data_IF_175954996390
#
_entry.id   IF_175954996390
#
_cell.length_a   1.000
_cell.length_b   1.000
_cell.length_c   1.000
_cell.angle_alpha   90.00
_cell.angle_beta   90.00
_cell.angle_gamma   90.00
#
_symmetry.space_group_name_H-M   'P 1'
#
loop_
_entity.id
_entity.type
_entity.pdbx_description
1 polymer ?
#
# COMPACT_ATOMS: atom_id res chain seq x y z
N UNK A 1 32.47 0.79 21.61
CA UNK A 1 33.03 0.77 20.00
C UNK A 1 33.32 -0.49 19.33
N UNK A 2 33.81 -1.29 20.16
CA UNK A 2 33.61 -2.64 19.56
C UNK A 2 32.61 -3.58 19.06
N UNK A 3 31.78 -3.70 20.21
CA UNK A 3 30.80 -4.27 20.15
C UNK A 3 28.96 -3.54 19.42
N UNK A 4 29.46 -2.08 19.29
CA UNK A 4 28.92 -0.94 18.12
C UNK A 4 28.96 -1.87 16.93
N UNK A 5 30.39 -1.54 16.35
CA UNK A 5 30.91 -2.13 15.39
C UNK A 5 30.29 -3.51 14.94
N UNK A 6 30.72 -4.59 15.51
CA UNK A 6 29.91 -6.03 15.68
C UNK A 6 28.18 -5.98 15.26
N UNK A 7 27.57 -5.27 16.17
CA UNK A 7 26.38 -5.47 15.86
C UNK A 7 25.72 -4.58 14.74
N UNK A 8 26.80 -3.52 14.30
CA UNK A 8 26.51 -3.05 12.88
C UNK A 8 26.58 -3.87 11.98
N UNK A 9 27.82 -4.32 11.98
CA UNK A 9 28.49 -5.63 10.63
C UNK A 9 27.27 -6.61 10.57
N UNK A 10 26.62 -7.12 11.77
CA UNK A 10 25.40 -8.20 11.41
C UNK A 10 24.36 -7.79 10.78
N UNK A 11 23.84 -6.13 11.18
CA UNK A 11 22.60 -5.51 10.72
C UNK A 11 22.97 -5.43 8.84
N UNK A 12 23.93 -5.00 8.77
CA UNK A 12 24.70 -4.58 7.54
C UNK A 12 24.26 -5.91 6.82
N UNK A 13 25.00 -6.87 7.44
CA UNK A 13 24.89 -8.33 6.65
C UNK A 13 23.64 -9.22 6.83
N UNK A 14 22.79 -8.61 7.14
CA UNK A 14 21.41 -9.20 7.56
C UNK A 14 20.35 -8.52 6.48
N UNK A 15 20.67 -7.27 5.99
CA UNK A 15 20.20 -6.13 5.01
C UNK A 15 20.71 -6.60 3.57
N UNK A 16 22.22 -6.76 3.58
CA UNK A 16 22.56 -6.81 2.25
C UNK A 16 22.92 -8.55 2.21
N UNK A 17 22.89 -9.11 1.13
CA UNK A 17 22.70 -10.64 1.23
C UNK A 17 24.04 -10.96 1.18
N UNK A 18 25.29 -10.48 0.97
CA UNK A 18 27.02 -10.85 0.51
C UNK A 18 28.04 -9.76 0.36
N UNK A 19 28.81 -9.30 1.75
CA UNK A 19 29.49 -7.94 1.64
C UNK A 19 31.38 -8.79 2.00
N UNK A 20 32.37 -8.32 0.90
CA UNK A 20 33.25 -8.75 1.31
C UNK A 20 34.18 -8.20 2.60
N UNK A 21 35.21 -8.51 3.14
CA UNK A 21 36.00 -8.06 4.20
C UNK A 21 36.61 -6.92 4.11
N UNK A 22 36.97 -6.48 2.52
CA UNK A 22 37.58 -5.12 2.43
C UNK A 22 35.78 -3.73 2.67
N UNK A 23 34.87 -3.71 2.38
CA UNK A 23 33.55 -3.07 2.34
C UNK A 23 33.60 -3.11 3.64
N UNK A 24 33.50 -4.14 4.40
CA UNK A 24 33.23 -3.90 5.42
C UNK A 24 34.27 -3.21 6.55
N UNK A 25 36.12 -3.69 6.06
CA UNK A 25 36.85 -2.57 7.09
C UNK A 25 37.16 -1.20 6.17
N UNK A 26 36.62 -0.84 5.06
CA UNK A 26 36.62 0.60 5.45
C UNK A 26 35.22 1.28 5.39
N UNK A 27 34.27 0.33 5.81
CA UNK A 27 33.38 1.04 6.18
C UNK A 27 33.19 1.70 7.61
N UNK A 28 33.88 0.95 8.02
CA UNK A 28 34.05 1.01 9.85
C UNK A 28 35.56 1.76 10.16
N UNK A 29 36.74 2.11 9.42
CA UNK A 29 37.48 2.07 9.50
C UNK A 29 38.64 1.55 10.39
N UNK A 30 37.96 0.18 9.83
CA UNK A 30 39.33 -0.97 10.93
C UNK A 30 40.08 -1.95 9.47
N UNK A 31 40.96 -2.70 10.06
CA UNK A 31 41.56 -3.54 9.33
C UNK A 31 40.62 -4.83 9.34
N UNK A 32 40.59 -5.50 7.96
CA UNK A 32 39.89 -6.63 7.83
C UNK A 32 40.45 -7.68 8.65
N UNK A 33 41.68 -7.95 9.03
CA UNK A 33 42.08 -8.96 10.22
C UNK A 33 40.67 -8.85 11.61
N UNK A 34 40.59 -7.78 11.48
CA UNK A 34 39.22 -7.47 12.71
C UNK A 34 38.09 -7.76 12.27
N UNK A 35 37.80 -7.41 10.97
CA UNK A 35 36.42 -8.05 10.49
C UNK A 35 36.63 -9.42 10.37
N UNK A 36 37.70 -10.36 10.38
CA UNK A 36 37.26 -11.49 10.55
C UNK A 36 37.52 -11.83 12.20
N UNK A 37 37.85 -11.44 13.01
CA UNK A 37 37.92 -11.59 14.31
C UNK A 37 36.32 -10.97 14.90
N UNK A 38 35.61 -10.50 14.33
CA UNK A 38 34.52 -9.76 15.14
C UNK A 38 33.56 -10.64 14.27
N UNK A 39 33.54 -11.26 13.09
CA UNK A 39 32.83 -12.12 12.34
C UNK A 39 32.86 -13.75 13.16
N UNK A 40 34.47 -13.82 13.59
CA UNK A 40 34.49 -15.20 14.89
C UNK A 40 33.85 -15.11 15.63
N UNK A 41 33.75 -13.64 16.85
CA UNK A 41 33.00 -13.50 17.59
C UNK A 41 31.29 -13.79 17.74
N UNK A 42 30.90 -12.98 16.43
CA UNK A 42 29.71 -13.37 16.51
C UNK A 42 28.97 -14.70 15.96
N UNK A 43 29.92 -15.73 15.29
CA UNK A 43 29.75 -16.83 15.20
C UNK A 43 29.12 -17.58 16.65
N UNK A 44 30.41 -17.60 17.27
CA UNK A 44 30.36 -17.77 18.73
C UNK A 44 29.13 -17.42 19.37
N UNK A 45 28.92 -15.98 19.45
CA UNK A 45 27.39 -15.46 19.91
C UNK A 45 26.09 -16.20 19.12
N UNK A 46 26.34 -17.29 18.43
CA UNK A 46 25.16 -17.95 17.92
C UNK A 46 24.43 -17.39 16.29
N UNK A 47 25.38 -16.28 16.26
CA UNK A 47 25.06 -15.97 14.92
C UNK A 47 25.73 -16.87 13.49
N UNK A 48 24.82 -17.29 12.75
CA UNK A 48 25.95 -18.06 11.83
C UNK A 48 26.39 -17.24 9.94
N UNK A 49 27.25 -16.87 10.48
CA UNK A 49 28.02 -15.97 9.11
C UNK A 49 29.05 -17.46 9.11
N UNK A 50 28.67 -16.90 7.33
CA UNK A 50 29.47 -17.93 6.63
C UNK A 50 30.69 -17.34 5.90
N UNK A 51 32.01 -17.92 5.62
CA UNK A 51 32.68 -17.09 4.31
C UNK A 51 33.55 -17.78 3.64
N UNK A 52 33.16 -17.22 2.19
CA UNK A 52 33.27 -18.04 1.03
C UNK A 52 34.57 -16.81 0.42
N UNK A 53 35.31 -18.05 -0.28
CA UNK A 53 36.53 -17.36 -0.63
C UNK A 53 36.48 -17.34 -2.12
N UNK A 54 36.97 -16.55 -3.04
CA UNK A 54 37.53 -16.99 -4.53
C UNK A 54 37.15 -15.41 -4.65
N UNK A 55 36.67 -15.11 -6.26
CA UNK A 55 36.40 -13.86 -6.95
C UNK A 55 35.31 -13.59 -6.77
N UNK A 56 34.07 -14.53 -6.35
CA UNK A 56 32.57 -14.21 -5.86
C UNK A 56 32.64 -14.50 -4.34
N UNK A 57 33.70 -14.48 -3.46
CA UNK A 57 33.51 -14.71 -2.40
C UNK A 57 33.18 -13.42 -1.38
N UNK A 58 33.33 -13.61 0.08
CA UNK A 58 32.56 -12.50 0.97
C UNK A 58 32.12 -13.61 1.99
N UNK A 59 31.20 -12.50 3.02
CA UNK A 59 30.45 -12.75 4.23
C UNK A 59 29.24 -12.62 4.04
N UNK A 60 28.24 -13.16 4.36
CA UNK A 60 26.93 -13.77 4.62
C UNK A 60 26.46 -13.86 6.30
N UNK A 61 25.25 -13.92 6.06
CA UNK A 61 24.30 -14.87 7.22
C UNK A 61 23.75 -15.81 6.73
N UNK A 62 23.53 -16.80 7.19
CA UNK A 62 22.83 -17.77 6.56
C UNK A 62 21.65 -17.21 6.35
N UNK A 63 20.56 -17.85 5.19
CA UNK A 63 19.27 -17.17 4.74
C UNK A 63 18.38 -18.06 6.11
N UNK A 64 19.32 -18.95 6.72
CA UNK A 64 17.66 -19.19 7.77
C UNK A 64 17.69 -18.56 8.85
N UNK A 65 19.11 -17.96 9.00
CA UNK A 65 18.93 -17.08 10.40
C UNK A 65 18.01 -16.06 10.71
N UNK A 66 17.06 -15.83 11.51
CA UNK A 66 15.94 -15.00 12.08
C UNK A 66 16.47 -14.33 13.43
N UNK A 67 16.77 -13.38 13.67
CA UNK A 67 16.39 -12.71 14.92
C UNK A 67 15.62 -12.92 16.06
N UNK A 68 16.04 -12.83 16.96
CA UNK A 68 15.10 -13.24 18.20
C UNK A 68 14.67 -12.54 18.26
N UNK A 69 13.41 -12.17 18.90
CA UNK A 69 11.77 -10.74 18.96
C UNK A 69 12.47 -10.09 20.09
N UNK A 70 13.29 -10.25 21.10
CA UNK A 70 13.78 -9.01 22.03
C UNK A 70 15.12 -8.16 21.27
N UNK A 71 15.17 -8.62 19.74
CA UNK A 71 15.83 -7.59 19.02
C UNK A 71 15.07 -6.28 18.47
N UNK A 72 13.77 -6.23 18.85
CA UNK A 72 12.89 -4.73 18.62
C UNK A 72 13.28 -4.03 20.07
N UNK A 73 13.03 -2.76 20.17
CA UNK A 73 12.66 -2.16 20.93
C UNK A 73 10.77 -2.23 21.52
N UNK A 74 10.96 -1.77 22.95
CA UNK A 74 9.26 -2.25 23.30
C UNK A 74 8.06 -0.75 21.91
N UNK A 75 9.39 0.39 21.90
CA UNK A 75 7.75 1.33 20.76
C UNK A 75 7.80 0.35 19.51
N UNK A 76 9.05 -0.23 18.55
CA UNK A 76 9.33 -0.64 17.20
C UNK A 76 8.30 -2.38 17.39
N UNK A 77 8.19 -2.80 18.60
CA UNK A 77 7.45 -4.01 18.93
C UNK A 77 6.07 -3.12 19.01
N UNK A 78 5.71 -2.58 19.59
CA UNK A 78 4.54 -2.01 19.31
C UNK A 78 3.56 -1.29 18.08
N UNK A 79 4.56 -0.63 17.15
CA UNK A 79 4.35 -0.27 16.29
C UNK A 79 4.09 -1.31 15.28
N UNK A 80 4.65 -2.37 15.17
CA UNK A 80 4.63 -3.47 14.59
C UNK A 80 3.51 -4.28 14.94
N UNK A 81 3.13 -4.42 15.52
CA UNK A 81 1.50 -5.02 16.31
C UNK A 81 0.55 -4.19 15.93
N UNK A 82 0.74 -2.61 15.76
CA UNK A 82 -0.14 -1.68 15.44
C UNK A 82 -0.57 -1.94 13.84
N UNK A 83 0.57 -1.63 13.04
CA UNK A 83 0.88 -1.90 12.02
C UNK A 83 -0.07 -3.20 11.48
N UNK A 84 0.09 -4.47 11.94
CA UNK A 84 -0.10 -5.73 11.76
C UNK A 84 -1.99 -5.88 12.29
N UNK A 85 -2.23 -5.08 13.20
CA UNK A 85 -3.40 -4.71 13.94
C UNK A 85 -4.58 -3.86 12.46
N UNK A 86 -3.93 -3.05 11.96
CA UNK A 86 -4.43 -2.38 11.04
C UNK A 86 -4.66 -3.06 9.75
N UNK A 87 -3.59 -3.98 9.09
CA UNK A 87 -3.75 -4.68 8.08
C UNK A 87 -5.27 -6.00 8.02
N UNK A 88 -4.94 -6.10 9.71
CA UNK A 88 -5.69 -7.65 10.03
C UNK A 88 -7.31 -6.98 9.45
N UNK A 89 -7.54 -5.91 10.02
CA UNK A 89 -9.11 -5.40 9.97
C UNK A 89 -9.47 -5.42 8.47
N UNK A 90 -8.41 -5.03 7.39
CA UNK A 90 -8.53 -5.15 6.14
C UNK A 90 -8.76 -6.59 5.07
N UNK A 91 -7.73 -7.36 5.49
CA UNK A 91 -7.46 -8.27 5.23
C UNK A 91 -7.26 -9.48 5.93
N UNK A 92 -7.72 -10.89 5.40
CA UNK A 92 -8.09 -12.36 5.93
C UNK A 92 -7.10 -12.97 5.83
N UNK A 93 -5.80 -12.11 5.68
CA UNK A 93 -4.42 -13.05 5.60
C UNK A 93 -4.24 -13.94 6.57
N UNK A 94 -4.03 -15.45 6.70
CA UNK A 94 -3.86 -16.41 7.66
C UNK A 94 -2.72 -16.14 8.44
N UNK A 95 -1.47 -15.61 7.84
CA UNK A 95 0.03 -15.11 7.66
C UNK A 95 0.39 -13.91 8.57
N UNK A 96 -0.87 -13.18 8.05
CA UNK A 96 -1.06 -11.84 9.17
C UNK A 96 -1.53 -12.36 10.98
N UNK A 97 -2.71 -12.90 10.70
CA UNK A 97 -3.17 -13.24 11.58
C UNK A 97 -2.79 -13.99 12.50
N UNK A 98 -2.03 -14.88 12.48
CA UNK A 98 -0.73 -15.79 12.71
C UNK A 98 0.63 -15.02 13.83
N UNK A 99 1.34 -14.06 12.60
CA UNK A 99 2.24 -13.26 12.86
C UNK A 99 1.94 -12.27 14.27
N UNK A 100 0.39 -11.95 14.07
CA UNK A 100 -0.40 -10.81 15.00
C UNK A 100 -0.42 -11.88 16.33
N UNK A 101 -0.84 -12.89 16.46
CA UNK A 101 -1.39 -13.74 16.99
C UNK A 101 0.17 -14.28 18.05
N UNK A 102 1.18 -14.78 17.93
CA UNK A 102 2.47 -15.04 18.10
C UNK A 102 3.62 -13.79 18.70
N UNK A 103 2.93 -12.44 18.32
CA UNK A 103 3.57 -11.00 18.37
C UNK A 103 2.80 -10.38 19.70
N UNK A 104 1.64 -10.85 19.94
CA UNK A 104 0.39 -10.55 21.09
C UNK A 104 0.78 -11.82 22.60
N UNK A 105 1.10 -13.10 21.85
CA UNK A 105 1.42 -14.32 23.13
C UNK A 105 2.55 -13.90 23.45
N UNK A 106 4.03 -13.34 23.06
CA UNK A 106 4.93 -12.76 23.82
C UNK A 106 4.51 -11.63 24.30
N UNK A 107 3.97 -10.55 24.57
CA UNK A 107 3.04 -9.67 25.60
C UNK A 107 2.49 -9.96 26.55
N UNK A 108 1.86 -11.26 26.48
CA UNK A 108 1.19 -11.82 27.92
C UNK A 108 2.43 -12.02 29.17
N UNK A 109 3.71 -12.12 29.14
CA UNK A 109 4.10 -12.05 30.21
C UNK A 109 4.48 -10.56 30.63
N UNK A 110 4.59 -9.32 30.33
CA UNK A 110 4.33 -7.65 30.84
C UNK A 110 3.19 -7.83 31.36
N UNK A 111 3.15 -7.82 32.78
CA UNK A 111 1.34 -7.42 33.09
C UNK A 111 0.92 -6.13 33.34
N UNK A 112 1.20 -5.50 32.18
CA UNK A 112 0.76 -3.82 31.79
C UNK A 112 -0.61 -4.25 30.57
N UNK A 113 -1.42 -3.90 30.89
CA UNK A 113 -3.24 -4.02 30.06
C UNK A 113 -2.64 -3.52 28.87
N UNK A 114 -3.77 -3.76 27.78
CA UNK A 114 -4.24 -3.28 26.51
C UNK A 114 -3.65 -1.98 26.75
N UNK A 115 -2.59 -1.58 26.08
CA UNK A 115 -2.08 0.02 26.00
C UNK A 115 -2.73 0.20 24.69
N UNK A 116 -3.99 0.74 24.02
CA UNK A 116 -3.86 1.08 23.21
C UNK A 116 -3.34 2.25 22.57
N UNK A 117 -2.38 1.30 21.44
CA UNK A 117 -1.04 1.90 20.62
C UNK A 117 -1.30 3.75 20.22
N UNK A 118 -0.77 4.83 19.74
CA UNK A 118 -1.14 5.90 19.63
C UNK A 118 -1.32 6.42 18.43
N UNK A 119 -1.50 5.16 17.52
CA UNK A 119 -2.07 5.02 16.53
C UNK A 119 -2.83 4.31 16.44
N UNK A 120 -4.37 4.71 16.00
CA UNK A 120 -5.54 3.83 15.63
C UNK A 120 -5.53 3.63 13.72
N UNK A 121 -5.70 2.85 13.35
CA UNK A 121 -6.03 2.82 11.69
C UNK A 121 -7.40 1.84 11.83
N UNK A 122 -8.50 2.89 11.14
CA UNK A 122 -9.95 2.10 10.95
C UNK A 122 -10.34 2.22 9.48
N UNK A 123 -9.93 1.38 8.38
CA UNK A 123 -10.37 1.55 7.11
C UNK A 123 -12.03 0.61 6.93
N UNK A 124 -12.59 1.28 7.80
CA UNK A 124 -14.03 0.52 7.70
C UNK A 124 -14.48 1.83 6.55
N UNK A 125 -15.77 0.66 6.15
CA UNK A 125 -16.26 1.41 4.62
C UNK A 125 -17.45 1.82 4.99
N UNK A 126 -18.36 2.48 4.14
CA UNK A 126 -19.79 2.96 4.58
C UNK A 126 -20.88 1.93 3.86
N UNK A 127 -20.33 0.84 3.72
CA UNK A 127 -21.33 -0.42 3.10
C UNK A 127 -21.42 -1.76 4.04
N UNK A 128 -21.89 -3.13 3.84
CA UNK A 128 -21.89 -3.82 3.80
C UNK A 128 -20.49 -4.61 3.82
N UNK A 129 -19.72 -4.72 4.97
CA UNK A 129 -18.47 -4.99 4.99
C UNK A 129 -18.00 -6.54 4.99
N UNK A 130 -19.41 -7.22 4.96
CA UNK A 130 -19.47 -8.73 4.87
C UNK A 130 -19.47 -9.08 3.35
N UNK A 131 -19.81 -8.46 2.56
CA UNK A 131 -19.48 -8.82 0.97
C UNK A 131 -18.61 -7.83 0.80
N UNK A 132 -18.23 -7.00 0.75
CA UNK A 132 -16.89 -6.87 0.61
C UNK A 132 -15.59 -8.34 1.17
N UNK A 133 -15.69 -8.34 2.15
CA UNK A 133 -14.94 -9.36 3.06
C UNK A 133 -14.78 -10.46 2.34
N UNK A 134 -16.26 -10.73 1.90
CA UNK A 134 -16.15 -12.05 0.90
C UNK A 134 -15.64 -11.97 -0.17
N UNK A 135 -15.79 -10.92 -1.17
CA UNK A 135 -15.42 -10.75 -2.22
C UNK A 135 -13.45 -10.58 -1.85
N UNK A 136 -12.98 -10.01 -1.32
CA UNK A 136 -12.06 -9.52 -0.62
C UNK A 136 -11.48 -10.97 -0.16
N UNK A 137 -11.47 -12.36 0.32
CA UNK A 137 -11.59 -13.35 0.30
C UNK A 137 -11.43 -14.34 -0.91
N UNK A 138 -11.77 -14.08 -2.02
CA UNK A 138 -12.00 -14.82 -3.08
C UNK A 138 -10.70 -14.80 -3.38
N UNK A 139 -10.85 -13.01 -3.83
CA UNK A 139 -9.44 -12.88 -4.79
C UNK A 139 -8.14 -13.07 -4.18
N UNK A 140 -8.13 -12.82 -2.57
CA UNK A 140 -6.83 -13.66 -1.90
C UNK A 140 -6.72 -14.82 -1.71
N UNK A 141 -7.75 -15.38 -2.04
CA UNK A 141 -7.43 -16.83 -2.02
C UNK A 141 -6.67 -17.29 -3.38
N UNK A 142 -7.42 -16.49 -4.58
CA UNK A 142 -7.24 -16.50 -5.94
C UNK A 142 -5.55 -16.66 -6.49
N UNK A 143 -5.03 -15.50 -5.46
CA UNK A 143 -3.87 -14.49 -5.78
C UNK A 143 -3.07 -15.76 -4.74
N UNK A 144 -3.13 -15.99 -4.27
CA UNK A 144 -2.50 -17.45 -3.32
C UNK A 144 -2.22 -19.03 -3.64
N UNK A 145 -3.45 -19.19 -4.35
CA UNK A 145 -3.45 -20.42 -4.94
C UNK A 145 -3.16 -20.48 -6.39
N UNK A 146 -3.14 -19.13 -6.95
CA UNK A 146 -2.63 -19.04 -8.93
C UNK A 146 -3.81 -19.76 -9.38
N UNK A 147 -5.12 -19.33 -8.59
CA UNK A 147 -6.53 -19.96 -9.31
C UNK A 147 -7.23 -18.62 -10.27
N UNK A 148 -7.48 -18.73 -11.04
CA UNK A 148 -8.42 -18.13 -12.37
C UNK A 148 -9.75 -17.72 -11.57
N UNK A 149 -9.96 -16.58 -12.07
CA UNK A 149 -11.83 -16.11 -11.20
C UNK A 149 -12.88 -15.84 -12.85
N UNK A 150 -13.36 -16.00 -12.78
CA UNK A 150 -14.78 -15.33 -13.71
C UNK A 150 -15.03 -14.55 -12.55
N UNK A 151 -15.49 -12.93 -12.80
CA UNK A 151 -15.65 -12.32 -12.23
C UNK A 151 -17.19 -11.25 -13.24
N UNK A 152 -17.97 -10.56 -12.46
CA UNK A 152 -19.20 -9.76 -13.05
C UNK A 152 -18.58 -8.56 -12.55
N UNK A 153 -18.04 -7.50 -13.51
CA UNK A 153 -17.65 -6.20 -13.04
C UNK A 153 -18.44 -4.63 -14.12
N UNK A 154 -18.73 -3.90 -13.17
CA UNK A 154 -19.32 -3.29 -13.47
C UNK A 154 -18.14 -1.98 -13.70
N UNK A 155 -17.91 -1.56 -14.90
CA UNK A 155 -16.96 -0.12 -15.68
C UNK A 155 -17.22 0.51 -14.61
N UNK A 156 -16.24 1.72 -15.09
CA UNK A 156 -16.28 3.00 -14.66
C UNK A 156 -17.46 4.13 -15.16
N UNK A 157 -17.65 3.78 -16.28
CA UNK A 157 -18.95 4.27 -16.82
C UNK A 157 -20.28 3.30 -16.73
N UNK A 158 -20.15 2.39 -15.63
CA UNK A 158 -21.47 1.54 -15.80
C UNK A 158 -21.73 0.52 -16.71
N UNK A 159 -20.71 0.19 -17.04
CA UNK A 159 -20.74 -1.12 -18.13
C UNK A 159 -21.34 -2.52 -17.11
N UNK A 160 -21.67 -3.22 -17.49
CA UNK A 160 -21.40 -4.08 -17.16
C UNK A 160 -20.77 -5.77 -18.11
N UNK A 161 -19.97 -6.14 -17.41
CA UNK A 161 -18.92 -7.35 -18.45
C UNK A 161 -18.73 -8.45 -17.65
N UNK A 162 -18.94 -9.23 -18.07
CA UNK A 162 -17.83 -10.75 -17.40
C UNK A 162 -16.64 -10.79 -18.17
N UNK A 163 -16.24 -11.79 -17.32
CA UNK A 163 -14.55 -11.39 -17.56
C UNK A 163 -13.79 -12.55 -16.53
N UNK A 164 -12.61 -13.27 -17.47
CA UNK A 164 -11.68 -14.14 -16.74
C UNK A 164 -11.05 -13.22 -16.71
N UNK A 165 -9.91 -13.79 -15.29
CA UNK A 165 -8.74 -13.18 -14.76
C UNK A 165 -8.05 -13.82 -13.89
N UNK A 166 -6.44 -13.82 -14.71
CA UNK A 166 -5.52 -14.45 -13.39
C UNK A 166 -5.10 -13.19 -12.23
N UNK A 167 -5.44 -13.42 -11.42
CA UNK A 167 -5.32 -12.45 -10.09
C UNK A 167 -3.57 -12.42 -9.88
N UNK A 168 -3.02 -11.48 -9.95
CA UNK A 168 -1.42 -11.39 -9.31
C UNK A 168 -0.92 -10.57 -7.90
N UNK A 169 -1.55 -9.49 -7.71
CA UNK A 169 -1.41 -8.72 -6.42
C UNK A 169 -2.80 -8.27 -5.82
N UNK A 170 -2.79 -8.13 -4.55
CA UNK A 170 -3.75 -7.22 -4.35
C UNK A 170 -3.38 -5.69 -4.07
N UNK A 171 -4.00 -4.76 -3.86
CA UNK A 171 -3.05 -3.19 -4.25
C UNK A 171 -4.08 -2.65 -3.40
N UNK A 172 -3.69 -2.20 -2.25
CA UNK A 172 -4.55 -1.21 -1.21
C UNK A 172 -3.68 0.34 -1.78
N UNK A 173 -4.61 1.29 -2.00
CA UNK A 173 -4.12 2.53 -2.73
C UNK A 173 -5.72 3.59 -2.44
N UNK A 174 -5.02 4.42 -1.67
CA UNK A 174 -5.58 5.78 -1.74
C UNK A 174 -7.25 5.15 -0.46
N UNK A 175 -7.39 4.66 0.62
CA UNK A 175 -8.42 3.42 1.20
C UNK A 175 -9.06 3.06 0.18
N UNK A 176 -8.37 2.21 -1.22
CA UNK A 176 -9.50 1.35 -1.68
C UNK A 176 -8.57 0.19 -2.23
N UNK A 177 -9.13 -1.12 -2.02
CA UNK A 177 -8.55 -2.15 -2.83
C UNK A 177 -9.12 -2.49 -4.11
N UNK A 178 -7.90 -2.91 -5.20
CA UNK A 178 -7.57 -3.27 -6.11
C UNK A 178 -7.10 -5.02 -6.34
N UNK A 179 -7.51 -5.64 -7.27
CA UNK A 179 -6.44 -6.90 -8.08
C UNK A 179 -6.25 -6.27 -9.30
N UNK A 180 -5.33 -6.41 -9.29
CA UNK A 180 -3.85 -6.41 -10.62
C UNK A 180 -4.11 -7.94 -11.31
N UNK A 181 -4.34 -8.13 -12.09
CA UNK A 181 -4.99 -9.10 -13.00
C UNK A 181 -4.63 -8.97 -14.54
N UNK A 182 -4.15 -10.33 -15.27
CA UNK A 182 -4.36 -10.79 -16.59
C UNK A 182 -5.27 -10.65 -16.74
N UNK A 183 -6.46 -9.97 -17.59
CA UNK A 183 -7.48 -10.16 -18.71
C UNK A 183 -7.51 -11.20 -19.38
N UNK A 184 -8.15 -12.02 -19.25
CA UNK A 184 -8.15 -12.85 -21.02
C UNK A 184 -9.17 -12.47 -21.98
N UNK A 185 -9.92 -11.55 -21.68
CA UNK A 185 -10.37 -11.06 -22.65
C UNK A 185 -9.91 -9.73 -23.23
N UNK A 186 -9.15 -8.90 -22.81
CA UNK A 186 -8.48 -8.31 -23.34
C UNK A 186 -6.64 -8.31 -23.27
N UNK A 187 -6.18 -9.42 -23.29
CA UNK A 187 -5.28 -10.35 -23.55
C UNK A 187 -4.08 -9.07 -22.61
N UNK A 188 -4.25 -8.50 -21.62
CA UNK A 188 -3.76 -7.77 -20.99
C UNK A 188 -4.06 -7.25 -19.86
N UNK A 189 -2.52 -7.21 -18.64
CA UNK A 189 -2.76 -6.80 -17.29
C UNK A 189 -3.58 -5.83 -17.15
N UNK A 190 -4.25 -5.61 -16.16
CA UNK A 190 -5.48 -4.41 -15.68
C UNK A 190 -5.58 -4.70 -14.31
N UNK A 191 -5.94 -3.55 -13.79
CA UNK A 191 -6.44 -3.11 -12.37
C UNK A 191 -7.47 -3.23 -12.40
N UNK A 192 -8.45 -3.76 -11.49
CA UNK A 192 -9.89 -3.89 -11.06
C UNK A 192 -9.99 -3.85 -9.63
N UNK A 193 -11.40 -2.67 -9.80
CA UNK A 193 -11.36 -1.96 -8.31
C UNK A 193 -12.50 -3.37 -7.39
N UNK A 194 -11.99 -3.67 -6.76
CA UNK A 194 -12.95 -4.88 -5.85
C UNK A 194 -14.31 -4.32 -5.74
N UNK A 195 -14.17 -3.44 -5.06
CA UNK A 195 -15.97 -2.86 -4.49
C UNK A 195 -16.75 -2.93 -6.11
N UNK A 196 -16.15 -2.49 -7.13
CA UNK A 196 -16.77 -2.97 -8.21
C UNK A 196 -17.14 -4.18 -8.88
N UNK A 197 -16.08 -5.61 -8.01
CA UNK A 197 -17.13 -6.87 -8.94
C UNK A 197 -18.22 -7.27 -7.81
N UNK A 198 -19.26 -7.36 -8.60
CA UNK A 198 -20.62 -7.80 -8.29
C UNK A 198 -20.65 -9.32 -8.00
N UNK A 199 -19.83 -10.49 -8.79
CA UNK A 199 -19.80 -11.41 -8.24
C UNK A 199 -18.49 -11.90 -8.57
N UNK A 200 -17.96 -13.11 -7.75
CA UNK A 200 -16.35 -13.61 -8.04
C UNK A 200 -16.81 -14.74 -7.94
N UNK A 201 -16.25 -15.78 -8.84
CA UNK A 201 -16.38 -17.14 -8.64
C UNK A 201 -14.64 -17.75 -9.08
N UNK A 202 -14.46 -18.92 -8.89
CA UNK A 202 -13.34 -19.24 -9.36
C UNK A 202 -14.17 -20.37 -10.68
N UNK A 203 -12.85 -20.60 -11.70
CA UNK A 203 -13.41 -20.99 -13.16
C UNK A 203 -12.88 -22.49 -12.94
N UNK A 204 -12.21 -23.01 -11.81
CA UNK A 204 -11.32 -24.29 -11.67
C UNK A 204 -10.53 -24.44 -12.60
N UNK A 205 -10.02 -24.01 -13.24
CA UNK A 205 -8.54 -23.42 -13.79
C UNK A 205 -7.16 -22.81 -12.87
N UNK A 206 -6.01 -23.49 -13.26
CA UNK A 206 -5.04 -22.72 -12.30
C UNK A 206 -3.76 -21.88 -13.51
N UNK A 207 -3.06 -20.92 -12.90
CA UNK A 207 -2.52 -20.44 -14.05
C UNK A 207 -0.83 -20.00 -13.39
N UNK A 208 0.32 -20.24 -14.40
CA UNK A 208 1.43 -20.12 -14.37
C UNK A 208 1.34 -18.73 -14.08
N UNK A 209 2.16 -18.38 -12.73
CA UNK A 209 2.36 -16.70 -12.28
C UNK A 209 3.73 -16.82 -12.68
N UNK A 210 3.93 -15.61 -13.60
CA UNK A 210 4.75 -14.77 -13.54
C UNK A 210 5.59 -13.86 -12.98
N UNK A 211 6.40 -13.74 -11.98
CA UNK A 211 7.10 -13.14 -11.56
C UNK A 211 7.09 -11.93 -12.08
N UNK A 212 6.07 -10.41 -10.77
CA UNK A 212 5.74 -9.09 -11.41
C UNK A 212 6.76 -8.30 -9.85
N UNK A 213 7.44 -7.71 -10.74
CA UNK A 213 8.14 -6.49 -10.07
C UNK A 213 7.20 -5.73 -9.19
N UNK A 214 7.26 -4.71 -9.04
CA UNK A 214 6.01 -3.91 -8.02
C UNK A 214 6.77 -2.54 -9.27
N UNK A 215 7.76 -2.59 -9.87
CA UNK A 215 7.94 -1.30 -10.88
C UNK A 215 7.14 -1.67 -11.78
N UNK A 216 7.04 -2.70 -12.18
CA UNK A 216 6.04 -3.08 -13.61
C UNK A 216 4.93 -2.78 -13.21
N UNK A 217 4.34 -2.97 -12.16
CA UNK A 217 2.65 -2.37 -11.68
C UNK A 217 2.77 -0.58 -11.40
N UNK A 218 1.90 -0.48 -12.60
CA UNK A 218 1.85 1.04 -13.03
C UNK A 218 0.27 1.26 -11.70
N UNK A 219 1.10 1.88 -10.80
CA UNK A 219 0.31 2.17 -9.14
C UNK A 219 -0.54 3.86 -9.71
N UNK A 220 0.03 4.32 -10.85
CA UNK A 220 -0.71 5.46 -11.56
C UNK A 220 -2.12 5.04 -12.20
N UNK A 221 -2.20 4.28 -12.60
CA UNK A 221 -3.53 3.77 -13.91
C UNK A 221 -5.01 4.23 -13.79
N UNK A 222 -4.84 5.32 -12.63
CA UNK A 222 -6.04 6.39 -12.90
C UNK A 222 -5.17 7.67 -13.75
N UNK A 223 -4.52 7.80 -13.84
CA UNK A 223 -3.64 9.21 -14.48
C UNK A 223 -3.08 9.18 -15.89
N UNK A 224 -3.43 7.77 -16.43
CA UNK A 224 -2.32 7.36 -17.83
C UNK A 224 -3.06 7.13 -18.76
N UNK A 225 -4.48 6.94 -18.63
CA UNK A 225 -5.69 7.35 -19.30
C UNK A 225 -6.62 8.46 -19.39
N UNK A 226 -5.98 9.77 -18.73
CA UNK A 226 -6.98 10.52 -18.32
C UNK A 226 -6.57 12.20 -18.47
N UNK A 227 -6.97 12.59 -19.13
CA UNK A 227 -6.52 13.92 -19.57
C UNK A 227 -6.12 14.96 -18.38
N UNK A 228 -5.01 15.25 -17.82
CA UNK A 228 -4.82 16.47 -16.66
C UNK A 228 -5.49 17.68 -16.97
N UNK A 229 -5.69 18.84 -16.16
CA UNK A 229 -6.21 19.50 -16.25
C UNK A 229 -6.19 20.82 -15.14
N UNK A 230 -5.19 21.52 -15.47
CA UNK A 230 -4.90 23.09 -14.52
C UNK A 230 -6.62 23.34 -13.91
N UNK A 231 -7.31 23.70 -12.44
CA UNK A 231 -7.97 23.60 -12.06
C UNK A 231 -8.16 24.75 -11.47
N UNK A 232 -8.92 26.05 -11.46
CA UNK A 232 -8.86 26.71 -10.39
C UNK A 232 -10.54 26.96 -9.53
N UNK A 233 -10.51 26.53 -8.61
CA UNK A 233 -11.70 26.63 -7.49
C UNK A 233 -11.59 27.41 -6.48
N UNK A 234 -12.62 28.39 -7.09
CA UNK A 234 -13.70 29.13 -5.71
C UNK A 234 -14.38 28.20 -4.16
N UNK A 235 -13.90 28.42 -2.90
CA UNK A 235 -14.12 27.94 -1.66
C UNK A 235 -15.02 28.55 -0.86
N UNK A 236 -15.69 28.08 -0.35
CA UNK A 236 -16.49 29.10 0.86
C UNK A 236 -15.94 28.91 1.80
N UNK A 237 -15.64 29.60 2.86
CA UNK A 237 -15.07 29.92 3.87
C UNK A 237 -15.45 28.72 4.73
N UNK A 238 -16.89 28.41 5.21
CA UNK A 238 -17.50 27.62 6.03
C UNK A 238 -17.14 26.19 5.42
N UNK A 239 -16.57 26.27 4.13
CA UNK A 239 -15.87 24.61 3.56
C UNK A 239 -14.64 24.56 3.55
N UNK A 240 -14.04 25.14 4.03
CA UNK A 240 -12.50 25.16 4.40
C UNK A 240 -12.12 23.88 4.78
N UNK A 241 -12.20 23.46 6.15
CA UNK A 241 -11.66 22.11 6.40
C UNK A 241 -11.82 20.97 5.60
N UNK A 242 -13.12 20.93 5.24
CA UNK A 242 -13.12 19.62 4.18
C UNK A 242 -12.81 19.64 3.28
N UNK A 243 -12.60 20.89 2.33
CA UNK A 243 -11.87 21.35 1.26
C UNK A 243 -10.36 21.20 1.55
N UNK A 244 -9.27 21.61 2.86
CA UNK A 244 -8.25 21.23 2.64
C UNK A 244 -7.66 19.88 2.93
N UNK A 245 -8.57 19.07 3.19
CA UNK A 245 -8.74 17.51 3.23
C UNK A 245 -8.31 16.89 1.65
N UNK A 246 -9.06 17.67 0.75
CA UNK A 246 -8.87 17.55 -0.66
C UNK A 246 -7.48 17.70 -1.55
N UNK A 247 -8.07 19.46 -1.01
CA UNK A 247 -6.90 20.09 -1.93
C UNK A 247 -5.17 20.31 -1.65
N UNK A 248 -5.34 19.89 -0.37
CA UNK A 248 -3.84 19.99 0.74
C UNK A 248 -3.67 21.42 1.06
N UNK A 249 -3.70 21.88 2.40
CA UNK A 249 -3.59 23.61 2.22
C UNK A 249 -2.72 24.34 2.00
N UNK A 250 -1.82 23.82 1.28
CA UNK A 250 -0.47 24.32 0.62
C UNK A 250 -0.86 24.51 -0.98
N UNK A 251 -2.26 24.06 -1.47
CA UNK A 251 -2.96 24.51 -2.57
C UNK A 251 -3.56 26.06 -2.31
N UNK A 252 -4.27 26.04 -1.37
CA UNK A 252 -5.58 26.82 -0.76
C UNK A 252 -4.89 28.74 -0.39
N UNK A 253 -5.56 29.35 -1.00
CA UNK A 253 -4.46 30.75 -0.46
C UNK A 253 -6.20 31.14 -0.39
N UNK A 254 -6.16 32.73 0.53
CA UNK A 254 -6.90 33.81 0.68
C UNK A 254 -7.74 34.29 -0.46
N UNK A 255 -8.76 34.58 -0.64
CA UNK A 255 -9.46 35.23 -1.73
C UNK A 255 -10.92 35.97 -1.64
N UNK A 256 -10.25 37.36 -0.47
CA UNK A 256 -11.70 38.11 -0.28
C UNK A 256 -12.09 37.45 1.11
N UNK A 257 -13.53 36.98 1.05
CA UNK A 257 -13.91 36.41 2.46
C UNK A 257 -14.09 34.70 2.02
N UNK A 258 -13.49 34.69 0.88
CA UNK A 258 -12.98 33.26 0.74
C UNK A 258 -12.01 32.80 -0.10
N UNK A 259 -11.95 31.86 -0.05
CA UNK A 259 -10.32 30.75 -0.71
C UNK A 259 -10.28 30.69 -1.83
N UNK A 260 -9.06 30.20 -2.35
CA UNK A 260 -8.81 29.95 -3.94
C UNK A 260 -8.11 29.05 -3.81
N UNK A 261 -8.35 27.73 -4.63
CA UNK A 261 -7.62 26.83 -4.72
C UNK A 261 -6.65 26.57 -6.31
N UNK A 262 -5.94 26.21 -6.63
CA UNK A 262 -5.18 25.89 -7.77
C UNK A 262 -4.45 24.66 -7.86
N UNK A 263 -5.03 23.63 -8.80
CA UNK A 263 -4.38 22.23 -8.76
C UNK A 263 -4.23 21.79 -10.24
N UNK A 264 -3.82 20.86 -10.58
CA UNK A 264 -3.82 19.85 -11.36
C UNK A 264 -4.64 18.76 -11.18
N UNK A 265 -5.49 18.42 -12.36
CA UNK A 265 -6.86 16.94 -11.64
C UNK A 265 -6.32 16.72 -13.09
N UNK A 266 -7.28 15.25 -12.65
CA UNK A 266 -8.05 14.25 -13.77
C UNK A 266 -9.31 15.02 -14.30
N UNK A 267 -9.59 15.19 -15.39
CA UNK A 267 -10.40 15.53 -16.56
C UNK A 267 -11.28 14.64 -16.60
N UNK A 268 -12.36 14.67 -15.30
CA UNK A 268 -13.14 13.21 -15.78
C UNK A 268 -14.32 12.98 -14.41
N UNK A 269 -15.67 12.04 -14.79
CA UNK A 269 -16.55 12.03 -13.69
C UNK A 269 -16.26 12.69 -12.47
N UNK A 270 -15.22 11.96 -11.82
CA UNK A 270 -14.91 11.65 -10.80
C UNK A 270 -14.45 12.78 -10.15
N UNK A 271 -13.49 13.98 -10.43
CA UNK A 271 -13.74 15.46 -10.60
C UNK A 271 -14.92 16.25 -10.48
N UNK A 272 -15.74 16.12 -11.48
CA UNK A 272 -17.23 16.96 -11.43
C UNK A 272 -17.93 16.42 -10.00
N UNK A 273 -18.05 15.09 -9.89
CA UNK A 273 -18.71 14.44 -8.85
C UNK A 273 -18.36 14.74 -7.33
N UNK A 274 -16.83 15.43 -7.46
CA UNK A 274 -15.86 15.60 -6.02
C UNK A 274 -16.77 16.98 -5.79
N UNK A 275 -16.39 17.93 -6.73
CA UNK A 275 -16.71 19.16 -6.49
C UNK A 275 -18.69 19.47 -6.48
N UNK A 276 -19.24 18.42 -6.87
CA UNK A 276 -20.83 18.30 -6.12
C UNK A 276 -21.12 17.94 -4.84
N UNK A 277 -20.20 17.21 -4.96
CA UNK A 277 -20.25 17.13 -3.00
C UNK A 277 -20.30 17.85 -2.36
N UNK A 278 -19.81 18.75 -2.66
CA UNK A 278 -19.64 20.19 -1.62
C UNK A 278 -21.07 20.89 -1.81
N UNK A 279 -22.00 20.38 -2.68
CA UNK A 279 -23.12 21.48 -2.46
C UNK A 279 -22.85 22.56 -2.97
N UNK A 280 -22.44 23.12 -3.67
CA UNK A 280 -22.03 24.23 -4.15
C UNK A 280 -21.32 25.24 -3.79
N UNK A 281 -20.97 25.00 -2.52
CA UNK A 281 -19.56 25.77 -1.23
C UNK A 281 -17.85 25.89 -2.08
N UNK A 282 -17.99 24.94 -3.22
CA UNK A 282 -17.10 24.84 -4.00
C UNK A 282 -17.89 25.14 -5.51
N UNK A 283 -17.11 25.78 -6.16
CA UNK A 283 -17.41 26.56 -7.39
C UNK A 283 -15.79 26.76 -8.06
N UNK A 284 -16.67 25.91 -9.66
CA UNK A 284 -14.95 25.83 -10.54
C UNK A 284 -14.67 27.76 -10.85
N UNK A 285 -13.91 28.15 -11.31
CA UNK A 285 -13.87 29.34 -11.83
C UNK A 285 -12.86 28.97 -12.98
N UNK A 286 -12.33 28.20 -13.50
CA UNK A 286 -11.45 27.89 -14.41
C UNK A 286 -11.25 26.27 -14.71
N UNK A 287 -11.22 25.50 -15.61
CA UNK A 287 -11.66 25.81 -16.90
C UNK A 287 -13.07 25.88 -17.02
N UNK A 288 -13.28 26.89 -17.92
CA UNK A 288 -15.03 26.83 -18.33
C UNK A 288 -15.82 25.62 -18.92
N UNK A 289 -14.74 24.76 -19.89
CA UNK A 289 -15.20 23.38 -19.86
C UNK A 289 -15.83 22.48 -18.66
N UNK A 290 -14.93 22.44 -17.60
CA UNK A 290 -15.28 21.68 -16.71
C UNK A 290 -16.39 22.29 -15.55
N UNK A 291 -16.39 23.62 -15.45
CA UNK A 291 -17.75 24.41 -15.22
C UNK A 291 -19.06 24.56 -16.27
N UNK A 292 -19.01 23.69 -17.16
CA UNK A 292 -20.22 23.54 -17.57
C UNK A 292 -20.72 22.26 -17.40
N UNK A 293 -19.59 21.13 -17.24
CA UNK A 293 -19.75 19.57 -16.58
C UNK A 293 -20.40 19.57 -15.23
N UNK A 294 -20.20 20.32 -14.37
CA UNK A 294 -20.40 20.77 -13.15
C UNK A 294 -22.09 21.31 -13.10
N UNK A 295 -22.32 22.32 -14.03
CA UNK A 295 -23.48 22.45 -14.38
C UNK A 295 -24.63 21.87 -15.06
N UNK A 296 -24.39 21.21 -15.72
CA UNK A 296 -25.15 19.92 -16.59
C UNK A 296 -25.28 18.91 -15.65
N UNK A 297 -24.37 18.76 -14.58
CA UNK A 297 -24.06 17.51 -13.63
C UNK A 297 -25.66 17.49 -12.52
N UNK A 298 -25.16 18.71 -12.12
CA UNK A 298 -25.99 19.85 -11.22
C UNK A 298 -27.74 20.09 -11.84
N UNK A 299 -27.71 20.22 -13.41
CA UNK A 299 -29.00 20.38 -13.51
C UNK A 299 -30.02 19.19 -13.42
N UNK A 300 -28.98 17.91 -14.16
CA UNK A 300 -29.54 16.50 -14.21
C UNK A 300 -30.02 15.76 -12.72
N UNK A 301 -28.98 16.41 -11.95
CA UNK A 301 -29.65 16.21 -10.07
C UNK A 301 -30.94 17.00 -9.73
N UNK A 302 -30.94 18.16 -10.22
CA UNK A 302 -32.45 18.84 -10.18
C UNK A 302 -33.81 18.57 -10.96
N UNK A 303 -33.34 17.65 -11.98
CA UNK A 303 -34.49 17.00 -13.12
C UNK A 303 -34.84 18.36 -14.10
N UNK A 304 -33.53 19.53 -14.39
CA UNK A 304 -33.92 20.45 -15.02
C UNK A 304 -33.54 20.55 -16.73
N UNK A 305 -33.67 20.18 -17.46
CA UNK A 305 -33.55 20.38 -18.64
C UNK A 305 -32.63 21.22 -18.92
#
# INVERSE_FOLDING_TARGET
MKYQIMIDIMMTLLSRRKLTAQDIADKYDISTRSVYRYVEELNVCGVPVDISRGRYGGISIADTFRLPSWYFTREEYTATINALNAMSSQVSDKSVLTALEKLQSQQKNDKRENVCGNIIVDGGTWGDSKKFSDKMRVCETAVNEKKSLLIEYISREGEHSKRVIDPYVLIFKQNVWYVYAFCHTKQTFRTFKIGRIKKASFTGDTFEKKEVTRDEINLNFYYNSVKMVDVTLEIEKATLPDAEDWLGMDNIEPYGNNFIARITAPDDGGLVNQILSYGGCVKVLEPEDLKQKVENAAKKILGIK
#
